data_IF_906201877585
#
_entry.id   IF_906201877585
#
_cell.length_a   1.000
_cell.length_b   1.000
_cell.length_c   1.000
_cell.angle_alpha   90.00
_cell.angle_beta   90.00
_cell.angle_gamma   90.00
#
_symmetry.space_group_name_H-M   'P 1'
#
loop_
_entity.id
_entity.type
_entity.pdbx_description
1 polymer ?
#
# COMPACT_ATOMS: atom_id res chain seq x y z
N UNK A 1 -44.72 23.60 -19.25
CA UNK A 1 -45.10 22.98 -17.99
C UNK A 1 -44.94 21.86 -17.69
N UNK A 2 -43.74 21.81 -17.09
CA UNK A 2 -43.30 20.60 -16.67
C UNK A 2 -43.08 21.02 -14.28
N UNK A 3 -43.46 20.86 -13.65
CA UNK A 3 -42.79 21.57 -11.90
C UNK A 3 -41.27 20.29 -11.93
N UNK A 4 -40.52 20.97 -11.77
CA UNK A 4 -39.19 20.55 -11.31
C UNK A 4 -39.77 20.54 -9.62
N UNK A 5 -39.85 19.10 -9.07
CA UNK A 5 -39.76 18.83 -7.88
C UNK A 5 -38.40 18.68 -6.77
N UNK A 6 -38.58 20.06 -5.95
CA UNK A 6 -37.52 20.21 -5.09
C UNK A 6 -37.16 18.74 -4.13
N UNK A 7 -36.20 18.32 -3.98
CA UNK A 7 -36.22 17.64 -2.26
C UNK A 7 -34.59 17.56 -2.05
N UNK A 8 -33.90 18.95 -1.60
CA UNK A 8 -32.98 19.18 -1.32
C UNK A 8 -32.54 18.86 0.32
N UNK A 9 -31.91 17.80 0.87
CA UNK A 9 -31.45 17.20 2.33
C UNK A 9 -30.24 17.52 2.31
N UNK A 10 -30.09 18.53 3.54
CA UNK A 10 -28.91 18.96 4.11
C UNK A 10 -28.89 17.92 4.97
N UNK A 11 -27.16 16.88 4.75
CA UNK A 11 -27.01 16.31 5.61
C UNK A 11 -25.41 17.50 6.22
N UNK A 12 -25.42 17.10 7.15
CA UNK A 12 -24.63 18.70 8.45
C UNK A 12 -23.51 17.81 8.60
N UNK A 13 -22.41 18.28 8.60
CA UNK A 13 -21.12 17.83 8.28
C UNK A 13 -20.56 17.23 10.33
N UNK A 14 -19.82 16.91 10.58
CA UNK A 14 -19.32 16.81 12.36
C UNK A 14 -18.64 17.56 12.36
N UNK A 15 -18.69 18.46 13.39
CA UNK A 15 -17.55 19.64 13.38
C UNK A 15 -17.23 18.60 15.13
N UNK A 16 -15.60 18.88 14.13
CA UNK A 16 -14.67 18.46 15.24
C UNK A 16 -14.63 19.65 16.53
N UNK A 17 -14.77 19.64 17.50
CA UNK A 17 -14.24 20.74 19.00
C UNK A 17 -13.29 20.68 18.81
N UNK A 18 -12.55 21.78 18.76
CA UNK A 18 -10.80 22.16 19.68
C UNK A 18 -10.71 21.83 20.94
N UNK A 19 -10.46 20.57 21.34
CA UNK A 19 -10.19 20.87 22.83
C UNK A 19 -9.27 21.69 23.38
N UNK A 20 -9.69 22.92 23.90
CA UNK A 20 -9.00 24.09 24.44
C UNK A 20 -9.57 24.05 25.27
N UNK A 21 -8.53 23.71 26.45
CA UNK A 21 -8.35 23.50 27.88
C UNK A 21 -6.84 23.46 28.69
N UNK A 22 -6.66 24.62 28.66
CA UNK A 22 -5.78 24.84 30.05
C UNK A 22 -4.69 24.50 30.57
N UNK A 23 -3.46 24.86 30.69
CA UNK A 23 -2.29 23.98 31.33
C UNK A 23 -1.00 25.18 30.96
N UNK A 24 -0.73 26.37 31.23
CA UNK A 24 0.55 27.24 31.53
C UNK A 24 0.37 26.86 32.86
N UNK A 25 1.51 27.01 33.80
CA UNK A 25 2.82 26.57 33.75
C UNK A 25 3.58 25.82 35.09
N UNK A 26 4.13 24.62 35.08
CA UNK A 26 4.23 23.86 36.19
C UNK A 26 5.77 23.62 35.97
N UNK A 27 7.22 24.72 36.29
CA UNK A 27 7.80 24.48 36.60
C UNK A 27 8.19 23.83 37.53
N UNK A 28 8.98 22.13 37.38
CA UNK A 28 9.20 21.33 38.51
C UNK A 28 10.32 20.77 37.99
N UNK A 29 11.50 21.29 38.69
CA UNK A 29 12.53 20.48 39.57
C UNK A 29 13.89 19.87 38.40
N UNK A 30 14.88 19.95 38.94
CA UNK A 30 16.28 19.06 38.37
C UNK A 30 16.24 18.12 39.07
N UNK A 31 16.18 16.65 38.98
CA UNK A 31 16.64 15.39 39.95
C UNK A 31 15.69 14.83 40.83
N UNK A 32 14.92 14.23 40.26
CA UNK A 32 14.29 12.96 40.31
C UNK A 32 14.46 11.78 39.70
N UNK A 33 14.85 10.30 40.53
CA UNK A 33 15.06 9.25 39.58
C UNK A 33 13.73 8.54 39.09
N UNK A 34 14.28 7.95 37.94
CA UNK A 34 13.41 6.81 36.69
C UNK A 34 12.55 6.36 37.90
N UNK A 35 10.98 6.48 37.70
CA UNK A 35 9.67 5.41 37.91
C UNK A 35 9.44 4.31 37.06
N UNK A 36 10.10 3.66 37.04
CA UNK A 36 9.88 2.29 36.31
C UNK A 36 8.14 2.23 36.28
N UNK A 37 7.68 3.09 34.90
CA UNK A 37 5.94 2.85 34.62
C UNK A 37 6.13 1.68 33.79
N UNK A 38 5.21 0.29 34.05
CA UNK A 38 5.11 -0.16 32.61
C UNK A 38 4.25 0.61 31.71
N UNK A 39 4.95 1.06 30.75
CA UNK A 39 4.28 2.18 29.60
C UNK A 39 3.11 0.62 29.13
N UNK A 40 1.69 1.02 29.29
CA UNK A 40 0.31 0.17 28.06
C UNK A 40 1.20 0.85 27.03
N UNK A 41 2.11 0.41 26.54
CA UNK A 41 2.34 -0.07 24.56
C UNK A 41 0.87 0.06 24.42
N UNK A 42 -0.19 0.67 23.51
CA UNK A 42 -0.65 0.45 23.04
C UNK A 42 -0.07 -0.04 21.93
N UNK A 43 -0.62 -1.32 20.63
CA UNK A 43 -0.08 -1.22 20.05
C UNK A 43 -1.30 -0.17 19.02
N UNK A 44 0.20 0.33 18.56
CA UNK A 44 -0.25 1.79 17.24
C UNK A 44 -1.29 0.44 16.22
N UNK A 45 -2.43 0.35 16.37
CA UNK A 45 -2.78 0.39 15.39
C UNK A 45 -2.01 0.77 13.80
N UNK A 46 -1.35 0.01 13.35
CA UNK A 46 -0.62 0.14 12.33
C UNK A 46 -1.33 0.51 11.12
N UNK A 47 -1.31 1.75 11.10
CA UNK A 47 -2.30 2.10 9.70
C UNK A 47 -1.38 2.12 8.68
N UNK A 48 -1.53 0.71 8.16
CA UNK A 48 -0.95 0.36 6.95
C UNK A 48 -1.92 0.82 6.11
N UNK A 49 -1.65 2.01 5.58
CA UNK A 49 -1.53 2.92 3.94
C UNK A 49 -1.97 1.74 3.44
N UNK A 50 -3.42 1.54 2.83
CA UNK A 50 -3.62 0.83 1.69
C UNK A 50 -2.70 0.88 0.83
N UNK A 51 -1.75 -0.26 0.59
CA UNK A 51 -0.71 -0.33 -0.26
C UNK A 51 -1.06 0.05 -1.55
N UNK A 52 -0.59 1.32 -1.96
CA UNK A 52 -0.29 1.94 -3.44
C UNK A 52 -1.26 0.79 -4.52
N UNK A 53 -3.21 1.21 -4.36
CA UNK A 53 -3.55 0.55 -4.75
C UNK A 53 -4.22 1.43 -5.79
N UNK A 54 -2.83 1.85 -7.19
CA UNK A 54 -2.85 2.28 -8.55
C UNK A 54 -1.72 2.81 -8.93
N UNK A 55 -0.52 2.32 -8.47
CA UNK A 55 1.05 2.50 -8.98
C UNK A 55 0.92 1.61 -10.00
N UNK A 56 1.32 1.88 -11.51
CA UNK A 56 1.67 0.68 -12.61
C UNK A 56 3.34 0.27 -11.87
N UNK A 57 3.32 -1.20 -11.90
CA UNK A 57 4.20 -2.04 -11.80
C UNK A 57 5.33 -2.12 -13.14
N UNK A 58 6.48 -1.69 -13.30
CA UNK A 58 7.61 -1.65 -14.43
C UNK A 58 7.45 -2.84 -14.14
N UNK A 59 7.91 -3.92 -13.86
CA UNK A 59 7.51 -5.58 -14.40
C UNK A 59 6.31 -6.08 -14.14
N UNK A 60 6.15 -6.76 -15.53
CA UNK A 60 4.95 -7.77 -15.78
C UNK A 60 5.12 -8.87 -15.36
N UNK A 61 4.69 -9.60 -14.87
CA UNK A 61 4.18 -11.54 -13.99
C UNK A 61 3.48 -11.41 -14.94
N UNK A 62 3.92 -13.06 -15.64
CA UNK A 62 2.99 -13.56 -16.96
C UNK A 62 3.15 -14.85 -16.41
N UNK A 63 2.01 -15.70 -16.10
CA UNK A 63 1.64 -16.65 -15.46
C UNK A 63 0.95 -17.74 -16.73
N UNK A 64 0.97 -18.73 -16.53
CA UNK A 64 0.03 -19.65 -17.35
C UNK A 64 0.75 -19.77 -19.07
N UNK A 65 2.40 -19.98 -18.68
CA UNK A 65 3.07 -19.87 -20.07
C UNK A 65 2.99 -21.73 -20.30
N UNK A 66 3.33 -21.61 -21.61
CA UNK A 66 3.72 -23.26 -21.87
C UNK A 66 4.72 -23.73 -21.31
N UNK A 67 4.96 -24.82 -20.78
CA UNK A 67 6.32 -25.11 -20.02
C UNK A 67 6.78 -26.21 -20.39
N UNK A 68 6.39 -26.68 -21.78
CA UNK A 68 6.93 -27.82 -22.51
C UNK A 68 8.15 -26.88 -23.76
N UNK A 69 8.65 -25.30 -23.75
CA UNK A 69 9.20 -24.24 -24.51
C UNK A 69 10.27 -24.31 -23.57
N UNK A 70 11.52 -24.55 -24.02
CA UNK A 70 12.77 -24.39 -24.21
C UNK A 70 12.97 -22.73 -22.90
N UNK A 71 14.00 -22.84 -22.12
CA UNK A 71 14.19 -21.46 -21.18
C UNK A 71 14.24 -20.19 -22.21
N UNK A 72 15.45 -20.30 -23.32
CA UNK A 72 16.08 -19.38 -24.20
C UNK A 72 15.11 -19.04 -24.81
N UNK A 73 14.25 -20.40 -26.04
CA UNK A 73 13.77 -19.77 -26.85
C UNK A 73 12.19 -19.25 -26.41
N UNK A 74 11.48 -19.59 -24.99
CA UNK A 74 10.62 -18.55 -24.23
C UNK A 74 11.00 -17.43 -23.66
N UNK A 75 12.35 -17.11 -23.59
CA UNK A 75 12.65 -15.61 -23.27
C UNK A 75 12.94 -14.94 -24.61
N UNK A 76 13.39 -15.73 -25.68
CA UNK A 76 13.56 -15.31 -27.50
C UNK A 76 11.70 -14.52 -27.39
N UNK A 77 10.81 -15.55 -27.64
CA UNK A 77 9.86 -15.28 -27.84
C UNK A 77 9.30 -14.37 -27.13
N UNK A 78 9.28 -14.48 -25.74
CA UNK A 78 8.62 -12.51 -25.07
C UNK A 78 9.39 -11.85 -25.80
N UNK A 79 11.01 -11.51 -25.90
CA UNK A 79 11.05 -10.82 -26.20
C UNK A 79 10.92 -9.49 -27.14
N UNK A 80 10.75 -11.02 -28.72
CA UNK A 80 10.18 -10.25 -29.59
C UNK A 80 8.72 -9.39 -29.67
N UNK A 81 8.00 -10.54 -29.12
CA UNK A 81 6.72 -9.69 -28.59
C UNK A 81 6.57 -8.76 -27.63
N UNK A 82 7.37 -8.28 -26.99
CA UNK A 82 6.93 -7.49 -25.70
C UNK A 82 8.21 -6.16 -26.35
N UNK A 83 9.43 -6.04 -27.13
CA UNK A 83 10.14 -5.25 -27.28
C UNK A 83 9.45 -3.80 -28.24
N UNK A 84 7.96 -3.70 -28.73
CA UNK A 84 7.21 -3.23 -29.61
C UNK A 84 6.53 -2.26 -28.55
N UNK A 85 6.03 -2.51 -27.48
CA UNK A 85 6.00 -1.45 -26.13
C UNK A 85 7.06 -0.68 -25.40
N UNK A 86 8.37 -1.49 -25.25
CA UNK A 86 8.81 -0.37 -25.10
C UNK A 86 10.95 -1.44 -24.75
N UNK A 87 11.77 -0.59 -23.96
CA UNK A 87 12.64 -1.61 -23.69
C UNK A 87 12.35 -2.75 -22.20
N UNK A 88 13.31 -3.27 -22.75
CA UNK A 88 12.96 -4.53 -21.66
C UNK A 88 14.44 -5.04 -21.29
N UNK A 89 14.59 -4.90 -19.75
CA UNK A 89 15.64 -4.51 -19.47
C UNK A 89 16.12 -6.10 -18.63
N UNK A 90 15.21 -7.12 -18.20
CA UNK A 90 15.66 -8.23 -18.26
C UNK A 90 14.57 -9.10 -18.52
N UNK A 91 14.78 -11.10 -18.72
CA UNK A 91 13.51 -11.72 -18.44
C UNK A 91 14.02 -12.71 -17.91
N UNK A 92 13.17 -12.76 -16.65
CA UNK A 92 13.46 -14.11 -15.68
C UNK A 92 12.70 -14.81 -15.69
N UNK A 93 12.78 -16.42 -16.31
CA UNK A 93 12.00 -17.55 -16.07
C UNK A 93 12.56 -18.16 -15.20
N UNK A 94 11.70 -19.08 -14.31
CA UNK A 94 12.38 -19.95 -13.65
C UNK A 94 11.27 -20.99 -13.55
N UNK A 95 11.72 -22.24 -13.90
CA UNK A 95 10.67 -23.74 -13.61
C UNK A 95 10.99 -24.04 -12.38
N UNK A 96 9.65 -24.23 -11.84
CA UNK A 96 10.08 -24.77 -10.61
C UNK A 96 9.94 -26.40 -10.70
N UNK A 97 11.21 -26.87 -11.20
CA UNK A 97 11.27 -28.58 -10.61
C UNK A 97 11.15 -28.66 -9.33
N UNK A 98 9.92 -29.01 -8.60
CA UNK A 98 9.74 -29.75 -7.71
C UNK A 98 10.66 -30.40 -8.17
N UNK A 99 11.92 -30.68 -6.68
CA UNK A 99 12.59 -32.27 -6.72
C UNK A 99 12.08 -33.35 -6.81
N UNK A 100 12.26 -34.09 -7.85
CA UNK A 100 12.43 -35.14 -7.64
C UNK A 100 12.51 -35.77 -6.48
N UNK A 101 12.06 -36.26 -5.57
CA UNK A 101 12.09 -36.28 -4.15
C UNK A 101 12.66 -38.31 -4.15
#
# INVERSE_FOLDING_TARGET
MNPIATAAIPIIPPVATPNLLVGLPHMAAPGALPSVTPAVVMPQAVTHMPESIGQPNNTIYINNLNEKIKRDELKKSLYAVFVQFGQILDIITCRLILLDS
#
